data_IF_163103247281
#
_entry.id   IF_163103247281
#
_cell.length_a   1.000
_cell.length_b   1.000
_cell.length_c   1.000
_cell.angle_alpha   90.00
_cell.angle_beta   90.00
_cell.angle_gamma   90.00
#
_symmetry.space_group_name_H-M   'P 1'
#
loop_
_entity.id
_entity.type
_entity.pdbx_description
1 polymer ?
#
# COMPACT_ATOMS: atom_id res chain seq x y z
N UNK A 1 10.60 -6.22 -0.05
CA UNK A 1 10.37 -4.95 1.17
C UNK A 1 8.72 -4.89 1.43
N UNK A 2 8.34 -4.37 2.55
CA UNK A 2 7.13 -3.88 3.09
C UNK A 2 6.64 -2.46 2.71
N UNK A 3 5.45 -2.63 1.97
CA UNK A 3 4.74 -0.90 1.82
C UNK A 3 4.45 -1.04 3.07
N UNK A 4 4.10 0.11 3.43
CA UNK A 4 3.72 1.05 4.50
C UNK A 4 1.88 1.95 3.76
N UNK A 5 0.87 1.71 4.64
CA UNK A 5 -0.28 2.80 4.24
C UNK A 5 -0.20 4.38 3.91
N UNK A 6 1.28 4.80 4.21
CA UNK A 6 1.56 6.54 3.93
C UNK A 6 1.96 6.31 2.90
N UNK A 7 2.96 5.55 2.45
CA UNK A 7 3.40 5.00 0.55
C UNK A 7 2.25 5.47 -0.51
N UNK A 8 1.21 4.07 0.10
CA UNK A 8 0.52 3.95 -0.89
C UNK A 8 -0.58 5.59 -1.13
N UNK A 9 -0.88 6.11 -0.31
CA UNK A 9 -1.88 7.26 0.05
C UNK A 9 -0.73 8.35 -0.62
N UNK A 10 0.83 8.66 -0.74
CA UNK A 10 1.39 9.08 -1.72
C UNK A 10 1.09 8.76 -3.21
N UNK A 11 1.44 7.88 -3.42
CA UNK A 11 0.89 7.22 -4.68
C UNK A 11 -0.08 7.44 -5.24
N UNK A 12 -1.30 7.39 -4.67
CA UNK A 12 -2.70 8.16 -4.73
C UNK A 12 -2.73 9.52 -5.00
N UNK A 13 -2.19 10.35 -4.48
CA UNK A 13 -2.16 11.77 -4.26
C UNK A 13 -0.60 12.42 -5.78
N UNK A 14 -0.31 11.09 -6.17
CA UNK A 14 0.70 11.29 -7.42
C UNK A 14 1.95 12.35 -7.16
N UNK A 15 2.64 11.89 -5.61
CA UNK A 15 3.29 12.25 -5.28
C UNK A 15 4.49 12.23 -5.91
N UNK A 16 5.80 12.83 -6.76
CA UNK A 16 6.72 12.69 -7.16
C UNK A 16 7.90 11.96 -6.59
N UNK A 17 8.24 11.82 -5.41
CA UNK A 17 8.75 10.93 -4.90
C UNK A 17 7.96 9.78 -4.49
N UNK A 18 6.95 9.67 -4.53
CA UNK A 18 6.50 8.19 -4.11
C UNK A 18 6.41 7.24 -5.31
N UNK A 19 6.54 8.39 -6.27
CA UNK A 19 6.30 7.57 -7.90
C UNK A 19 7.92 7.58 -8.26
N UNK A 20 9.20 8.01 -7.67
CA UNK A 20 10.51 7.50 -7.93
C UNK A 20 10.73 6.12 -7.45
N UNK A 21 10.28 5.84 -6.00
CA UNK A 21 10.68 5.04 -5.61
C UNK A 21 10.78 3.68 -5.72
N UNK A 22 9.85 2.77 -6.45
CA UNK A 22 9.96 1.45 -7.24
C UNK A 22 11.09 1.15 -7.83
N UNK A 23 11.59 2.19 -8.76
CA UNK A 23 12.92 2.03 -9.40
C UNK A 23 13.73 1.96 -8.36
N UNK A 24 14.01 2.56 -7.36
CA UNK A 24 15.37 2.28 -6.46
C UNK A 24 15.17 0.83 -5.60
N UNK A 25 13.36 0.50 -5.44
CA UNK A 25 13.48 -0.51 -4.71
C UNK A 25 13.65 -1.83 -5.52
N UNK A 26 13.78 -1.80 -6.70
CA UNK A 26 13.73 -3.06 -7.44
C UNK A 26 14.99 -3.13 -7.82
N UNK A 27 15.86 -2.18 -7.90
CA UNK A 27 17.13 -2.29 -7.84
C UNK A 27 17.59 -3.20 -6.81
N UNK A 28 17.13 -3.35 -5.42
CA UNK A 28 17.48 -4.04 -4.61
C UNK A 28 17.17 -5.78 -4.86
N UNK A 29 16.38 -5.93 -6.12
CA UNK A 29 16.00 -7.75 -5.82
C UNK A 29 15.04 -8.07 -5.18
N UNK A 30 14.34 -7.36 -4.08
CA UNK A 30 13.77 -7.77 -2.58
C UNK A 30 11.78 -7.58 -3.43
N UNK A 31 11.22 -8.66 -3.70
CA UNK A 31 9.69 -8.19 -3.64
C UNK A 31 9.30 -6.93 -2.75
N UNK A 32 8.35 -6.51 -3.31
CA UNK A 32 7.84 -5.39 -2.87
C UNK A 32 6.37 -6.49 -2.48
N UNK A 33 6.07 -5.97 -0.98
CA UNK A 33 5.31 -7.22 -0.67
C UNK A 33 3.84 -6.11 0.28
N UNK A 34 2.90 -6.40 0.27
CA UNK A 34 1.53 -5.58 1.03
C UNK A 34 1.18 -6.13 2.18
N UNK A 35 1.30 -5.94 3.44
CA UNK A 35 1.04 -6.39 4.66
C UNK A 35 -0.74 -6.48 4.46
N UNK A 36 -1.13 -7.53 4.80
CA UNK A 36 -2.89 -7.34 5.21
C UNK A 36 -3.42 -6.35 6.35
N UNK A 37 -2.52 -5.98 7.09
CA UNK A 37 -3.11 -4.77 8.06
C UNK A 37 -2.65 -3.75 7.57
N UNK A 38 -2.34 -3.52 6.44
CA UNK A 38 -2.24 -1.86 5.39
C UNK A 38 -3.41 -1.93 4.46
N UNK A 39 -3.88 -3.38 4.23
CA UNK A 39 -5.16 -3.37 3.35
C UNK A 39 -6.71 -2.83 4.43
N UNK A 40 -6.44 -3.68 5.43
CA UNK A 40 -7.35 -3.16 6.56
C UNK A 40 -7.55 -1.54 7.07
N UNK A 41 -6.16 -1.20 7.09
CA UNK A 41 -6.43 0.46 7.01
C UNK A 41 -6.68 1.45 6.08
N UNK A 42 -6.06 0.82 5.13
CA UNK A 42 -6.72 1.59 3.52
C UNK A 42 -8.27 1.46 3.61
N UNK A 43 -8.74 0.12 3.55
CA UNK A 43 -10.28 -0.01 3.50
C UNK A 43 -11.52 0.68 4.98
N UNK A 44 -10.57 0.72 5.83
CA UNK A 44 -11.06 1.48 6.95
C UNK A 44 -11.06 3.01 6.73
N UNK A 45 -10.21 3.37 6.07
CA UNK A 45 -10.23 4.69 5.75
C UNK A 45 -11.06 5.61 4.40
N UNK A 46 -11.24 4.23 3.78
CA UNK A 46 -12.19 4.57 2.97
C UNK A 46 -13.58 4.78 3.20
N UNK A 47 -13.98 3.91 4.58
CA UNK A 47 -15.35 3.85 5.10
C UNK A 47 -15.46 5.15 5.76
N UNK A 48 -14.52 5.46 6.53
CA UNK A 48 -14.81 7.12 7.38
C UNK A 48 -14.86 7.65 6.66
N UNK A 49 -14.81 8.17 5.23
CA UNK A 49 -14.69 9.43 4.14
C UNK A 49 -15.76 9.29 3.29
N UNK A 50 -16.22 10.62 2.92
CA UNK A 50 -17.01 10.76 1.91
C UNK A 50 -16.89 9.93 0.67
N UNK A 51 -16.00 9.69 -0.06
CA UNK A 51 -15.99 9.34 -1.21
C UNK A 51 -15.48 7.80 -1.44
N UNK A 52 -16.49 7.66 -0.63
CA UNK A 52 -16.20 5.77 -0.46
C UNK A 52 -15.95 5.11 -1.71
N UNK A 53 -16.62 5.01 -2.84
CA UNK A 53 -16.61 3.89 -4.07
C UNK A 53 -15.08 4.58 -5.17
N UNK A 54 -14.94 6.20 -5.36
CA UNK A 54 -13.44 6.90 -5.49
C UNK A 54 -12.78 6.08 -5.25
N UNK A 55 -12.64 6.27 -3.94
CA UNK A 55 -11.75 5.91 -2.98
C UNK A 55 -10.85 4.35 -3.03
N UNK A 56 -11.83 3.72 -3.33
CA UNK A 56 -11.96 2.30 -2.81
C UNK A 56 -11.22 1.52 -4.41
N UNK A 57 -11.73 2.38 -5.41
CA UNK A 57 -10.99 1.61 -6.89
C UNK A 57 -9.60 2.11 -7.01
N UNK A 58 -9.50 3.23 -6.38
CA UNK A 58 -7.96 4.02 -6.43
C UNK A 58 -7.13 2.93 -5.62
N UNK A 59 -7.39 2.59 -4.54
CA UNK A 59 -6.32 1.88 -4.09
C UNK A 59 -6.43 0.42 -4.38
N UNK A 60 -7.73 0.04 -4.81
CA UNK A 60 -7.82 -1.53 -5.56
C UNK A 60 -6.90 -1.43 -6.55
N UNK A 61 -6.39 -0.62 -7.73
CA UNK A 61 -5.70 -0.59 -8.83
C UNK A 61 -4.45 -0.31 -8.36
N UNK A 62 -3.60 0.23 -7.43
CA UNK A 62 -2.78 0.63 -6.46
C UNK A 62 -2.17 -1.24 -5.83
N UNK A 63 -2.87 -1.39 -5.20
CA UNK A 63 -2.88 -3.18 -4.74
C UNK A 63 -2.56 -3.99 -5.76
N UNK A 64 -3.55 -4.14 -6.39
CA UNK A 64 -3.95 -5.57 -7.32
C UNK A 64 -2.62 -6.30 -7.65
N UNK A 65 -2.03 -5.98 -7.76
CA UNK A 65 -0.41 -6.43 -8.51
C UNK A 65 0.20 -6.94 -7.44
N UNK A 66 -0.10 -6.53 -6.07
CA UNK A 66 1.07 -6.94 -4.91
C UNK A 66 1.19 -7.88 -4.66
N UNK A 67 1.79 -8.96 -3.87
CA UNK A 67 1.77 -10.11 -3.31
C UNK A 67 1.59 -9.63 -1.62
N UNK A 68 0.29 -10.22 -1.17
CA UNK A 68 -0.47 -10.17 -0.03
C UNK A 68 0.96 -10.65 1.13
N UNK A 69 1.60 -10.03 2.07
CA UNK A 69 1.76 -10.89 3.30
C UNK A 69 0.93 -10.88 4.36
N UNK A 70 0.64 -12.19 4.86
CA UNK A 70 -0.27 -11.94 6.08
C UNK A 70 0.05 -11.77 7.28
N UNK A 71 -0.96 -10.76 8.16
CA UNK A 71 -0.36 -10.26 9.54
C UNK A 71 -0.02 -11.71 10.34
N UNK A 72 1.38 -11.30 10.82
CA UNK A 72 1.45 -12.83 12.05
C UNK A 72 2.17 -12.05 12.98
N UNK A 73 2.54 -13.06 14.42
CA UNK A 73 3.68 -12.45 15.27
C UNK A 73 4.94 -11.86 14.94
N UNK A 74 5.76 -12.68 13.74
CA UNK A 74 6.50 -12.15 13.47
C UNK A 74 6.43 -10.40 12.20
N UNK A 75 5.57 -9.98 11.80
CA UNK A 75 5.25 -9.16 10.68
C UNK A 75 4.78 -7.90 11.77
N UNK A 76 3.98 -8.26 12.88
CA UNK A 76 3.02 -7.71 14.26
C UNK A 76 4.28 -6.54 14.71
N UNK A 77 5.60 -7.67 15.09
CA UNK A 77 6.80 -6.62 15.20
C UNK A 77 7.85 -5.92 14.67
N UNK A 78 7.81 -6.25 13.40
CA UNK A 78 8.81 -5.66 12.52
C UNK A 78 8.58 -4.21 12.41
#
# INVERSE_FOLDING_TARGET
MILDTNYLIALRDNDDGAKAKPAELEATGLPLRLPSIVIWELYFGVGAGTDTIPNQRAYEKLTANKPIAPLDGTLARR
#
